data_IF_625978655862
#
_entry.id   IF_625978655862
#
_cell.length_a   1.000
_cell.length_b   1.000
_cell.length_c   1.000
_cell.angle_alpha   90.00
_cell.angle_beta   90.00
_cell.angle_gamma   90.00
#
_symmetry.space_group_name_H-M   'P 1'
#
loop_
_entity.id
_entity.type
_entity.pdbx_description
1 polymer ?
#
# COMPACT_ATOMS: atom_id res chain seq x y z
N UNK A 1 52.76 4.62 -46.56
CA UNK A 1 51.79 5.57 -45.83
C UNK A 1 50.86 4.99 -44.36
N UNK A 2 50.98 5.17 -43.31
CA UNK A 2 50.85 4.63 -42.22
C UNK A 2 49.39 5.87 -41.99
N UNK A 3 48.09 4.89 -42.10
CA UNK A 3 47.19 5.44 -41.41
C UNK A 3 46.63 5.24 -39.79
N UNK A 4 46.84 6.40 -39.34
CA UNK A 4 46.64 6.61 -37.77
C UNK A 4 45.11 6.70 -37.49
N UNK A 5 44.74 5.86 -36.87
CA UNK A 5 43.40 5.59 -36.42
C UNK A 5 43.49 6.39 -34.91
N UNK A 6 42.89 8.04 -35.23
CA UNK A 6 42.18 8.29 -33.78
C UNK A 6 41.22 7.77 -32.99
N UNK A 7 41.29 7.21 -31.98
CA UNK A 7 40.55 6.90 -30.81
C UNK A 7 39.91 8.15 -30.54
N UNK A 8 38.48 8.81 -30.54
CA UNK A 8 38.19 10.21 -29.95
C UNK A 8 37.21 9.25 -29.04
N UNK A 9 37.61 9.22 -27.25
CA UNK A 9 37.03 8.83 -26.26
C UNK A 9 36.47 9.59 -25.95
N UNK A 10 35.26 9.58 -26.27
CA UNK A 10 34.00 10.34 -25.47
C UNK A 10 33.76 9.86 -24.23
N UNK A 11 34.46 10.95 -23.33
CA UNK A 11 33.68 11.13 -21.99
C UNK A 11 32.41 11.23 -21.52
N UNK A 12 32.10 10.03 -21.45
CA UNK A 12 30.35 10.87 -20.80
C UNK A 12 30.58 11.02 -19.19
N UNK A 13 30.20 12.00 -19.51
CA UNK A 13 29.80 12.77 -18.14
C UNK A 13 28.70 12.29 -17.53
N UNK A 14 28.58 10.98 -16.80
CA UNK A 14 27.55 10.64 -16.03
C UNK A 14 27.37 11.86 -14.99
N UNK A 15 26.54 13.02 -15.38
CA UNK A 15 25.92 13.77 -14.39
C UNK A 15 24.87 13.01 -12.89
N UNK A 16 25.30 12.69 -11.91
CA UNK A 16 25.00 12.23 -11.18
C UNK A 16 23.73 13.74 -10.47
N UNK A 17 22.39 13.42 -10.61
CA UNK A 17 21.68 13.77 -10.33
C UNK A 17 21.56 13.47 -8.63
N UNK A 18 22.30 14.75 -8.09
CA UNK A 18 22.22 14.42 -6.11
C UNK A 18 20.62 14.59 -6.24
N UNK A 19 19.97 13.49 -6.28
CA UNK A 19 18.17 13.79 -5.44
C UNK A 19 18.41 14.02 -3.64
N UNK A 20 18.54 15.30 -3.71
CA UNK A 20 18.17 15.76 -2.46
C UNK A 20 17.22 15.08 -1.57
N UNK A 21 17.50 13.94 -0.87
CA UNK A 21 16.00 14.04 -0.09
C UNK A 21 15.68 14.86 1.19
N UNK A 22 14.55 15.26 0.20
CA UNK A 22 13.80 15.87 1.09
C UNK A 22 13.41 15.87 2.78
N UNK A 23 14.12 15.94 4.10
CA UNK A 23 13.88 15.55 5.22
C UNK A 23 12.68 15.85 5.41
N UNK A 24 11.80 14.72 5.21
CA UNK A 24 10.56 15.12 6.20
C UNK A 24 10.52 15.14 7.86
N UNK A 25 9.84 16.49 7.80
CA UNK A 25 9.81 16.82 9.02
C UNK A 25 9.02 15.67 10.11
N UNK A 26 8.97 15.29 10.85
CA UNK A 26 8.24 14.85 11.90
C UNK A 26 8.17 14.71 13.38
N UNK A 27 8.92 16.21 13.80
CA UNK A 27 9.23 16.46 15.04
C UNK A 27 7.79 17.15 15.66
N UNK A 28 7.05 17.33 14.85
CA UNK A 28 5.62 17.98 15.65
C UNK A 28 4.20 16.76 15.06
N UNK A 29 4.75 15.72 13.88
CA UNK A 29 3.95 14.53 13.84
C UNK A 29 3.41 14.55 15.37
N UNK A 30 2.09 13.44 15.13
CA UNK A 30 1.44 12.75 16.54
C UNK A 30 2.26 11.37 16.92
N UNK A 31 2.87 11.42 17.87
CA UNK A 31 3.56 9.69 17.79
C UNK A 31 3.21 9.24 18.64
N UNK A 32 3.12 7.49 18.61
CA UNK A 32 2.53 6.37 18.94
C UNK A 32 3.95 5.40 19.58
N UNK A 33 3.45 5.33 20.70
CA UNK A 33 4.68 4.31 21.54
C UNK A 33 4.11 2.78 21.33
N UNK A 34 4.69 2.30 19.95
CA UNK A 34 4.04 0.68 20.02
C UNK A 34 4.86 -0.02 21.12
N UNK A 35 3.60 -0.93 21.01
CA UNK A 35 4.48 -2.18 21.85
C UNK A 35 5.25 -2.88 21.78
N UNK A 36 5.74 -3.61 22.50
CA UNK A 36 6.70 -4.66 22.55
C UNK A 36 6.93 -5.69 21.16
N UNK A 37 7.97 -5.82 20.31
CA UNK A 37 7.68 -6.76 19.71
C UNK A 37 7.38 -8.41 20.23
N UNK A 38 6.52 -9.15 19.17
CA UNK A 38 6.65 -10.64 20.08
C UNK A 38 8.06 -10.74 18.94
N UNK A 39 8.32 -12.90 19.33
CA UNK A 39 9.45 -13.79 19.07
C UNK A 39 9.08 -13.76 17.49
N UNK A 40 8.08 -13.40 16.78
CA UNK A 40 8.37 -12.97 15.23
C UNK A 40 8.28 -11.76 14.83
N UNK A 41 9.17 -11.09 15.47
CA UNK A 41 9.67 -9.34 15.57
C UNK A 41 8.28 -8.80 14.91
N UNK A 42 7.28 -8.71 15.06
CA UNK A 42 5.81 -7.79 15.05
C UNK A 42 5.46 -7.34 16.48
N UNK A 43 5.22 -6.03 16.23
CA UNK A 43 4.61 -5.03 17.47
C UNK A 43 3.08 -5.04 16.84
N UNK A 44 2.40 -5.58 17.69
CA UNK A 44 0.51 -5.69 17.15
C UNK A 44 -0.04 -4.76 18.33
N UNK A 45 -0.59 -3.34 17.49
CA UNK A 45 -0.85 -2.47 18.10
C UNK A 45 -2.70 -2.39 17.83
N UNK A 46 -3.32 -2.13 19.40
CA UNK A 46 -4.82 -2.23 18.39
C UNK A 46 -5.46 -0.65 19.35
N UNK A 47 -6.01 -0.61 18.19
CA UNK A 47 -6.63 1.12 18.56
C UNK A 47 -8.09 0.95 18.32
N UNK A 48 -9.03 1.94 19.07
CA UNK A 48 -10.78 2.38 18.96
C UNK A 48 -10.33 3.37 18.08
N UNK A 49 -10.01 4.10 17.86
CA UNK A 49 -9.57 5.22 16.93
C UNK A 49 -7.99 5.44 16.51
N UNK A 50 -7.60 5.73 15.62
CA UNK A 50 -6.40 5.93 14.61
C UNK A 50 -6.11 6.91 13.89
N UNK A 51 -6.09 8.05 13.92
CA UNK A 51 -5.83 9.34 13.13
C UNK A 51 -5.11 9.99 13.64
N UNK A 52 -4.11 10.96 12.62
CA UNK A 52 -2.42 12.00 13.04
C UNK A 52 -3.30 13.35 13.32
N UNK A 53 -2.41 13.89 13.91
CA UNK A 53 -2.65 15.44 13.83
C UNK A 53 -2.06 16.19 12.49
N UNK A 54 -2.30 17.45 12.38
CA UNK A 54 -2.24 17.88 10.89
C UNK A 54 -0.66 18.04 10.56
N UNK A 55 0.20 17.28 11.42
CA UNK A 55 1.41 17.16 10.74
C UNK A 55 2.04 15.98 10.44
N UNK A 56 1.12 15.23 11.13
CA UNK A 56 1.77 13.49 10.75
C UNK A 56 1.22 12.90 11.78
N UNK A 57 1.87 11.41 11.39
CA UNK A 57 1.46 9.85 12.27
C UNK A 57 2.66 9.56 12.53
N UNK A 58 3.58 8.70 13.42
CA UNK A 58 4.82 8.62 13.48
C UNK A 58 5.02 7.50 15.13
N UNK A 59 5.42 6.18 14.58
CA UNK A 59 5.24 5.03 14.97
C UNK A 59 6.61 4.97 15.89
N UNK A 60 6.29 4.55 17.21
CA UNK A 60 8.46 5.06 17.97
C UNK A 60 8.44 3.60 18.61
N UNK A 61 9.48 3.25 17.60
CA UNK A 61 10.24 2.10 17.35
C UNK A 61 11.59 2.42 17.98
N UNK A 62 11.98 3.61 18.50
CA UNK A 62 13.49 3.82 19.22
C UNK A 62 13.08 3.31 20.34
N UNK A 63 14.72 2.16 20.01
CA UNK A 63 14.77 1.11 21.80
C UNK A 63 15.64 2.36 22.83
N UNK A 64 15.90 3.25 22.52
CA UNK A 64 16.51 3.96 23.84
C UNK A 64 15.62 5.26 24.26
N UNK A 65 14.47 5.16 23.32
CA UNK A 65 13.19 6.09 23.87
C UNK A 65 11.95 6.05 24.15
N UNK A 66 11.67 4.59 23.32
CA UNK A 66 10.40 3.82 24.08
C UNK A 66 10.78 2.37 24.92
N UNK A 67 10.52 2.74 25.83
CA UNK A 67 11.16 1.34 27.37
C UNK A 67 9.95 0.06 26.99
N UNK A 68 8.99 0.62 26.26
CA UNK A 68 7.95 -0.32 26.25
C UNK A 68 8.75 -1.60 24.90
N UNK A 69 9.58 -1.29 24.44
CA UNK A 69 10.52 -2.62 23.58
C UNK A 69 11.35 -3.36 24.37
N UNK A 70 11.60 -2.91 25.41
CA UNK A 70 11.92 -3.52 26.11
C UNK A 70 13.36 -4.18 25.51
N UNK A 71 14.11 -3.39 24.86
CA UNK A 71 15.77 -3.42 24.59
C UNK A 71 15.33 -3.96 22.68
N UNK A 72 14.39 -4.25 22.26
CA UNK A 72 14.31 -5.09 20.93
C UNK A 72 13.45 -4.23 20.51
N UNK A 73 13.68 -3.77 19.03
CA UNK A 73 12.71 -2.96 18.11
C UNK A 73 11.74 -3.92 17.30
N UNK A 74 10.90 -3.77 17.00
CA UNK A 74 9.98 -4.42 15.81
C UNK A 74 10.43 -4.45 14.34
N UNK A 75 10.27 -5.38 13.50
CA UNK A 75 10.64 -5.08 12.40
C UNK A 75 9.51 -5.25 10.87
N UNK A 76 7.86 -5.63 11.72
CA UNK A 76 6.68 -5.22 11.10
C UNK A 76 5.78 -4.48 12.62
N UNK A 77 5.11 -3.51 11.90
CA UNK A 77 4.32 -2.69 12.79
C UNK A 77 3.47 -2.97 12.45
N UNK A 78 2.17 -3.82 12.95
CA UNK A 78 0.55 -3.54 12.67
C UNK A 78 0.12 -2.16 13.58
N UNK A 79 -0.57 -1.91 13.05
CA UNK A 79 -1.49 -0.53 13.58
C UNK A 79 -2.79 -1.17 13.44
N UNK A 80 -3.92 -1.67 13.89
CA UNK A 80 -4.91 -2.18 13.51
C UNK A 80 -6.41 -1.62 14.35
N UNK A 81 -6.88 -0.75 13.98
CA UNK A 81 -8.35 -0.09 14.65
C UNK A 81 -9.51 -1.06 14.35
N UNK A 82 -10.22 -1.16 15.53
CA UNK A 82 -11.04 -2.42 16.10
C UNK A 82 -12.47 -1.19 16.45
N UNK A 83 -12.52 0.11 16.18
CA UNK A 83 -13.70 0.94 16.54
C UNK A 83 -14.39 0.90 15.40
N UNK A 84 -15.31 1.75 15.44
CA UNK A 84 -16.32 2.52 14.13
C UNK A 84 -15.60 3.25 13.11
N UNK A 85 -14.55 3.98 13.92
CA UNK A 85 -14.29 5.33 13.17
C UNK A 85 -13.00 4.82 11.77
N UNK A 86 -13.62 5.65 10.78
CA UNK A 86 -12.35 5.87 9.68
C UNK A 86 -10.98 6.40 10.08
N UNK A 87 -9.86 6.12 9.68
CA UNK A 87 -8.82 6.81 9.98
C UNK A 87 -8.64 7.49 9.57
N UNK A 88 -7.80 8.81 9.84
CA UNK A 88 -8.28 9.97 8.83
C UNK A 88 -6.72 10.16 9.15
N UNK A 89 -5.67 10.73 7.94
CA UNK A 89 -4.49 10.78 8.05
C UNK A 89 -4.00 12.03 7.63
N UNK A 90 -3.28 13.43 8.12
CA UNK A 90 -2.47 14.22 7.25
C UNK A 90 -1.06 14.29 7.37
N UNK A 91 -0.44 14.72 6.63
CA UNK A 91 0.98 14.44 6.54
C UNK A 91 1.93 13.29 6.67
N UNK A 92 2.82 13.89 7.55
CA UNK A 92 3.94 12.39 7.40
C UNK A 92 3.16 10.83 7.87
N UNK A 93 3.36 10.03 7.21
CA UNK A 93 3.39 8.81 8.08
C UNK A 93 5.12 8.37 8.37
N UNK A 94 5.38 8.06 9.49
CA UNK A 94 6.79 7.60 10.02
C UNK A 94 6.94 6.92 10.82
N UNK A 95 8.38 6.56 10.92
CA UNK A 95 8.50 5.82 11.90
C UNK A 95 9.59 6.43 12.58
N UNK A 96 9.72 6.14 14.33
CA UNK A 96 10.95 7.13 14.84
C UNK A 96 12.28 5.48 15.41
N UNK A 97 13.40 5.98 15.34
CA UNK A 97 14.19 4.47 15.16
C UNK A 97 14.14 3.57 14.03
N UNK A 98 14.10 2.46 14.60
CA UNK A 98 14.37 1.26 13.43
C UNK A 98 13.73 1.17 12.43
N UNK A 99 14.03 1.23 11.63
CA UNK A 99 13.22 1.37 10.43
C UNK A 99 12.68 -0.28 10.41
N UNK A 100 11.19 -0.27 9.91
CA UNK A 100 10.35 -1.06 9.77
C UNK A 100 9.31 -1.31 8.63
N UNK A 101 8.68 -2.37 8.61
CA UNK A 101 7.60 -2.98 7.64
C UNK A 101 6.28 -1.82 8.45
N UNK A 102 5.30 -1.12 8.10
CA UNK A 102 4.14 -0.39 8.54
C UNK A 102 3.08 -0.98 8.01
N UNK A 103 2.01 -1.31 9.02
CA UNK A 103 0.72 -1.74 8.02
C UNK A 103 0.00 -0.99 9.10
N UNK A 104 -1.18 -0.57 8.42
CA UNK A 104 -2.27 0.67 8.88
C UNK A 104 -3.83 -0.46 8.49
N UNK A 105 -3.69 -1.09 9.45
CA UNK A 105 -5.70 -2.01 8.90
C UNK A 105 -6.66 -1.24 9.59
N UNK A 106 -7.71 -0.48 8.73
CA UNK A 106 -9.10 -0.11 9.23
C UNK A 106 -10.31 -0.79 8.20
N UNK A 107 -10.81 -1.59 8.92
CA UNK A 107 -11.95 -1.91 8.10
C UNK A 107 -13.51 -0.43 7.52
N UNK A 108 -13.14 0.44 8.58
CA UNK A 108 -13.83 1.55 8.20
C UNK A 108 -13.33 2.62 7.43
N UNK A 109 -12.25 2.32 6.29
CA UNK A 109 -11.71 3.12 5.58
C UNK A 109 -10.74 4.02 6.10
N UNK A 110 -9.75 4.41 4.83
CA UNK A 110 -8.23 5.05 5.04
C UNK A 110 -8.13 6.56 4.30
N UNK A 111 -8.11 7.45 4.88
CA UNK A 111 -8.05 8.39 3.98
C UNK A 111 -6.56 8.79 4.58
N UNK A 112 -5.96 9.48 4.10
CA UNK A 112 -4.37 10.12 3.30
C UNK A 112 -3.83 11.41 2.59
N UNK A 113 -4.17 12.39 3.85
CA UNK A 113 -4.18 13.78 2.70
C UNK A 113 -2.71 14.76 3.23
N UNK A 114 -2.32 15.02 2.04
CA UNK A 114 -0.91 15.78 1.84
C UNK A 114 0.27 14.69 2.48
N UNK A 115 0.10 13.49 1.74
CA UNK A 115 0.88 12.95 2.51
C UNK A 115 2.33 12.65 2.48
N UNK A 116 3.43 12.54 3.10
CA UNK A 116 4.69 11.79 3.27
C UNK A 116 5.35 11.25 3.37
N UNK A 117 6.55 10.17 3.66
CA UNK A 117 6.75 9.14 4.21
C UNK A 117 7.87 9.38 4.84
N UNK A 118 8.34 8.60 6.02
CA UNK A 118 9.46 8.62 6.91
C UNK A 118 10.19 7.43 7.13
N UNK A 119 11.52 6.77 7.20
CA UNK A 119 11.92 5.99 7.69
C UNK A 119 11.25 4.33 7.78
N UNK A 120 10.50 3.95 6.35
CA UNK A 120 9.31 2.87 6.50
C UNK A 120 9.90 1.96 5.15
N UNK A 121 10.01 0.99 5.67
CA UNK A 121 10.54 -0.24 4.66
C UNK A 121 9.55 -0.41 3.46
N UNK A 122 7.93 -1.04 4.08
CA UNK A 122 7.30 -1.23 3.29
C UNK A 122 5.84 -0.86 3.98
N UNK A 123 5.08 0.24 3.21
CA UNK A 123 3.81 0.58 3.97
C UNK A 123 2.53 -0.12 3.30
N UNK A 124 1.85 -0.66 3.98
CA UNK A 124 0.37 -1.27 3.50
C UNK A 124 -1.09 -0.22 4.55
N UNK A 125 -1.22 0.25 3.83
CA UNK A 125 -2.34 0.90 3.57
C UNK A 125 -3.87 -0.65 3.26
N UNK A 126 -4.38 -0.91 4.65
CA UNK A 126 -5.48 -2.15 4.09
C UNK A 126 -6.79 -1.57 5.03
N UNK A 127 -8.02 -1.23 4.11
CA UNK A 127 -9.39 -0.80 5.03
C UNK A 127 -9.69 -2.46 4.90
N UNK A 128 -9.56 -2.90 6.21
CA UNK A 128 -10.17 -4.43 5.94
C UNK A 128 -9.63 -5.04 7.36
N UNK A 129 -10.42 -5.80 8.08
CA UNK A 129 -9.94 -6.34 9.14
C UNK A 129 -9.30 -7.30 9.08
N UNK A 130 -8.17 -7.36 10.42
CA UNK A 130 -7.21 -8.21 10.78
C UNK A 130 -7.60 -9.87 10.84
N UNK A 131 -7.30 -10.66 10.02
CA UNK A 131 -8.03 -11.88 10.43
C UNK A 131 -6.85 -12.95 11.33
N UNK A 132 -7.68 -12.97 12.51
CA UNK A 132 -6.96 -13.74 13.83
C UNK A 132 -7.32 -15.43 12.97
N UNK A 133 -6.04 -15.93 13.58
CA UNK A 133 -6.48 -17.24 13.33
C UNK A 133 -6.63 -18.10 14.15
N UNK A 134 -7.20 -19.28 13.91
CA UNK A 134 -7.65 -20.99 14.93
C UNK A 134 -7.07 -21.79 14.48
N UNK A 135 -6.59 -22.36 15.66
CA UNK A 135 -5.96 -23.58 15.64
C UNK A 135 -7.16 -24.69 16.10
N UNK A 136 -7.21 -26.02 15.88
CA UNK A 136 -7.98 -27.24 16.48
C UNK A 136 -7.50 -27.21 18.25
N UNK A 137 -8.41 -27.43 18.91
CA UNK A 137 -8.24 -28.36 20.43
C UNK A 137 -7.39 -29.49 20.29
N UNK A 138 -5.83 -29.58 20.94
CA UNK A 138 -5.57 -31.05 20.76
C UNK A 138 -6.29 -32.18 22.05
N UNK A 139 -7.45 -31.73 22.62
CA UNK A 139 -8.12 -32.99 23.13
C UNK A 139 -9.72 -32.80 23.24
N UNK A 140 -10.39 -31.48 22.30
CA UNK A 140 -11.54 -31.60 21.30
C UNK A 140 -11.24 -31.04 20.16
N UNK A 141 -11.47 -31.95 19.21
CA UNK A 141 -10.98 -31.42 17.62
C UNK A 141 -12.71 -31.02 17.41
N UNK A 142 -13.26 -30.77 18.05
CA UNK A 142 -14.38 -29.50 17.65
C UNK A 142 -14.40 -28.20 18.28
N UNK A 143 -13.42 -28.36 19.16
CA UNK A 143 -13.15 -26.41 19.90
C UNK A 143 -11.95 -25.92 19.18
N UNK A 144 -12.45 -24.75 18.57
CA UNK A 144 -11.69 -24.37 18.23
C UNK A 144 -10.73 -23.20 19.09
N UNK A 145 -9.35 -23.13 19.30
CA UNK A 145 -8.86 -21.87 19.83
C UNK A 145 -7.92 -20.58 18.91
N UNK A 146 -7.47 -19.46 19.63
CA UNK A 146 -6.96 -18.81 18.91
C UNK A 146 -5.82 -18.77 18.66
N UNK A 147 -5.10 -18.87 17.39
CA UNK A 147 -3.92 -19.56 17.57
C UNK A 147 -2.67 -18.35 17.91
N UNK A 148 -1.52 -18.45 18.73
CA UNK A 148 -0.82 -17.18 19.30
C UNK A 148 -0.01 -16.68 18.05
N UNK A 149 -0.43 -15.25 18.29
CA UNK A 149 -0.05 -13.99 17.46
C UNK A 149 1.83 -14.53 17.12
N UNK A 150 2.92 -14.80 17.87
CA UNK A 150 3.94 -14.84 17.66
C UNK A 150 4.02 -16.16 16.51
N UNK A 151 3.19 -17.25 16.31
CA UNK A 151 3.00 -18.33 15.88
C UNK A 151 2.73 -17.93 14.34
N UNK A 152 2.33 -16.41 13.16
CA UNK A 152 2.20 -16.15 12.73
C UNK A 152 3.13 -15.62 11.71
N UNK A 153 3.25 -16.69 10.26
CA UNK A 153 4.13 -16.56 9.67
C UNK A 153 4.09 -15.59 8.57
N UNK A 154 2.23 -15.01 8.01
CA UNK A 154 1.85 -14.17 7.25
C UNK A 154 0.45 -13.18 7.85
N UNK A 155 0.30 -12.49 8.09
CA UNK A 155 -0.81 -11.21 8.25
C UNK A 155 -1.85 -11.30 7.11
N UNK A 156 -3.24 -12.00 7.67
CA UNK A 156 -4.44 -12.29 6.70
C UNK A 156 -5.15 -10.62 7.13
N UNK A 157 -6.06 -10.15 6.21
CA UNK A 157 -6.82 -9.38 6.28
C UNK A 157 -7.65 -9.96 5.31
N UNK A 158 -9.43 -9.41 5.55
CA UNK A 158 -10.44 -9.62 4.70
C UNK A 158 -11.13 -7.89 4.59
N UNK A 159 -12.09 -7.95 3.24
CA UNK A 159 -11.50 -6.33 2.95
C UNK A 159 -13.20 -6.86 2.53
N UNK A 160 -14.44 -5.79 2.96
CA UNK A 160 -15.33 -6.06 2.90
C UNK A 160 -15.84 -4.96 1.24
N UNK A 161 -17.27 -5.21 0.57
CA UNK A 161 -17.79 -3.69 -0.36
C UNK A 161 -17.96 -3.22 0.50
N UNK A 162 -17.40 -2.04 -0.21
CA UNK A 162 -17.50 -0.56 -0.19
C UNK A 162 -16.60 0.12 0.55
N UNK A 163 -15.40 -0.92 1.28
CA UNK A 163 -14.38 -0.46 2.11
C UNK A 163 -13.68 0.20 1.05
N UNK A 164 -13.28 1.76 1.57
CA UNK A 164 -12.35 2.57 1.02
C UNK A 164 -10.35 2.77 1.17
N UNK A 165 -9.94 3.10 0.70
CA UNK A 165 -8.86 3.57 0.88
C UNK A 165 -8.34 5.09 -0.38
N UNK A 166 -8.40 6.35 0.48
CA UNK A 166 -8.46 7.37 -0.32
C UNK A 166 -6.83 7.86 -0.22
N UNK A 167 -5.97 8.13 -1.23
CA UNK A 167 -4.97 9.21 -0.85
C UNK A 167 -4.81 10.58 -1.71
N UNK A 168 -4.73 11.21 -1.57
CA UNK A 168 -4.72 12.79 -1.96
C UNK A 168 -3.92 13.38 -0.97
N UNK A 169 -3.51 14.95 -2.46
CA UNK A 169 -2.49 15.37 -2.18
C UNK A 169 -3.13 16.69 -3.53
N UNK A 170 -2.91 17.94 -1.87
CA UNK A 170 -2.96 19.11 -3.10
C UNK A 170 -2.63 19.64 -3.91
N UNK A 171 -0.85 19.24 -3.14
CA UNK A 171 0.35 19.76 -4.30
C UNK A 171 1.28 18.14 -4.64
N UNK A 172 1.55 18.97 -5.29
CA UNK A 172 2.75 17.04 -6.90
C UNK A 172 3.72 16.95 -5.70
N UNK A 173 4.22 16.99 -4.33
CA UNK A 173 4.96 16.50 -3.18
C UNK A 173 4.78 15.04 -3.93
N UNK A 174 6.19 14.65 -3.87
CA UNK A 174 6.31 13.16 -3.90
C UNK A 174 6.00 12.63 -2.41
N UNK A 175 5.46 11.82 -2.54
CA UNK A 175 5.69 10.50 -1.28
C UNK A 175 6.60 9.32 -2.16
N UNK A 176 7.71 9.29 -1.11
CA UNK A 176 8.90 8.67 -1.34
C UNK A 176 8.43 7.17 -0.27
N UNK A 177 8.76 6.28 -1.39
CA UNK A 177 8.95 5.07 -0.24
C UNK A 177 9.97 3.85 -1.33
N UNK A 178 9.93 3.05 -0.64
CA UNK A 178 10.91 1.22 -1.01
C UNK A 178 9.83 0.74 -1.58
N UNK A 179 8.49 0.62 -1.08
CA UNK A 179 7.11 -0.11 -0.89
C UNK A 179 5.97 0.15 -0.58
N UNK A 180 4.89 0.29 -1.18
CA UNK A 180 3.61 0.58 -0.95
C UNK A 180 2.78 -0.76 -1.35
N UNK A 181 1.81 -1.48 -0.59
CA UNK A 181 0.85 -2.03 -0.98
C UNK A 181 -0.79 -1.17 -0.33
N UNK A 182 -1.95 -0.93 -1.10
CA UNK A 182 -3.14 -0.65 -0.51
C UNK A 182 -4.20 -1.24 -1.12
N UNK A 183 -4.79 -2.35 0.22
CA UNK A 183 -5.92 -3.23 0.00
C UNK A 183 -6.91 -2.93 0.42
N UNK A 184 -8.17 -2.55 -0.37
CA UNK A 184 -9.32 -1.97 -0.36
C UNK A 184 -10.20 -2.50 -1.39
N UNK A 185 -11.75 -2.21 -0.81
CA UNK A 185 -12.62 -2.62 -2.22
C UNK A 185 -12.84 -1.56 -3.35
N UNK A 186 -12.34 -0.03 -2.77
CA UNK A 186 -11.94 0.83 -3.77
C UNK A 186 -11.01 1.86 -3.24
N UNK A 187 -9.74 1.97 -4.68
CA UNK A 187 -9.00 2.61 -4.22
C UNK A 187 -8.74 3.65 -4.80
N UNK A 188 -9.02 4.57 -4.51
CA UNK A 188 -8.79 6.52 -5.06
C UNK A 188 -7.35 7.60 -5.12
N UNK A 189 -6.72 7.96 -5.81
CA UNK A 189 -5.63 8.46 -5.87
C UNK A 189 -5.94 9.64 -6.55
N UNK A 190 -6.01 10.61 -5.71
CA UNK A 190 -7.04 12.30 -5.71
C UNK A 190 -6.13 13.04 -6.17
N UNK A 191 -6.21 14.12 -6.88
CA UNK A 191 -5.75 15.65 -7.50
C UNK A 191 -4.51 15.04 -7.75
N UNK A 192 -3.02 15.65 -7.31
CA UNK A 192 -1.78 15.76 -7.58
C UNK A 192 -1.03 14.81 -7.11
N UNK A 193 -1.74 13.54 -6.83
CA UNK A 193 -1.25 12.45 -6.13
C UNK A 193 0.18 12.42 -6.92
N UNK A 194 1.50 11.89 -6.15
CA UNK A 194 2.62 12.02 -7.11
C UNK A 194 3.37 10.51 -5.81
N UNK A 195 2.92 9.55 -6.37
CA UNK A 195 4.06 8.46 -5.33
C UNK A 195 5.18 7.91 -6.41
N UNK A 196 6.26 7.90 -5.79
CA UNK A 196 7.19 7.50 -6.37
C UNK A 196 8.16 6.25 -5.56
N UNK A 197 7.73 5.12 -5.90
CA UNK A 197 7.97 3.75 -5.31
C UNK A 197 8.80 2.35 -6.15
N UNK A 198 9.64 1.85 -5.64
CA UNK A 198 10.22 0.65 -6.35
C UNK A 198 9.06 -0.22 -6.98
N UNK A 199 8.52 -0.51 -5.61
CA UNK A 199 7.31 -1.62 -6.03
C UNK A 199 6.06 -0.97 -5.32
N UNK A 200 4.86 -1.17 -6.11
CA UNK A 200 3.36 -0.36 -5.77
C UNK A 200 2.49 -2.10 -6.22
N UNK A 201 1.84 -2.05 -5.16
CA UNK A 201 0.44 -3.22 -5.14
C UNK A 201 -0.78 -2.07 -5.07
N UNK A 202 -1.40 -2.40 -5.64
CA UNK A 202 -3.26 -1.98 -5.42
C UNK A 202 -4.06 -2.98 -5.64
N UNK A 203 -4.18 -3.47 -5.12
CA UNK A 203 -5.59 -4.25 -4.79
C UNK A 203 -6.85 -4.07 -4.35
N UNK A 204 -7.28 -3.97 -5.47
CA UNK A 204 -8.77 -3.01 -5.16
C UNK A 204 -10.17 -4.38 -5.33
N UNK A 205 -10.28 -4.75 -4.57
CA UNK A 205 -10.95 -6.13 -4.57
C UNK A 205 -11.35 -6.66 -3.26
N UNK A 206 -12.43 -7.12 -2.71
CA UNK A 206 -13.49 -7.56 -1.78
C UNK A 206 -13.07 -9.11 -1.65
N UNK A 207 -12.35 -9.85 -0.85
CA UNK A 207 -12.30 -11.07 -0.37
C UNK A 207 -11.05 -10.87 0.68
N UNK A 208 -10.17 -11.97 0.55
CA UNK A 208 -8.99 -11.79 1.18
C UNK A 208 -7.79 -11.91 0.97
N UNK A 209 -6.55 -10.79 1.31
CA UNK A 209 -5.16 -10.81 1.19
C UNK A 209 -4.23 -11.79 2.23
N UNK A 210 -3.35 -12.06 2.16
CA UNK A 210 -2.24 -12.25 2.80
C UNK A 210 -0.52 -11.41 2.88
N UNK A 211 -0.28 -10.89 3.49
CA UNK A 211 0.89 -9.89 3.50
C UNK A 211 2.08 -10.81 4.26
N UNK A 212 2.82 -10.88 3.69
CA UNK A 212 4.21 -11.76 4.19
C UNK A 212 4.95 -10.54 5.29
N UNK A 213 5.22 -11.26 6.02
CA UNK A 213 6.29 -10.78 7.26
C UNK A 213 7.47 -10.31 7.00
N UNK A 214 8.31 -10.97 6.43
CA UNK A 214 9.73 -10.76 5.79
C UNK A 214 9.59 -9.62 4.60
N UNK A 215 8.97 -9.92 3.46
CA UNK A 215 8.75 -8.96 2.53
C UNK A 215 7.81 -8.01 2.27
N UNK A 216 6.95 -8.03 3.33
CA UNK A 216 6.27 -6.89 3.76
C UNK A 216 5.13 -7.19 1.65
N UNK A 217 5.22 -7.83 1.04
CA UNK A 217 4.67 -7.99 0.22
C UNK A 217 2.91 -8.98 0.27
N UNK A 218 2.21 -7.97 -0.49
CA UNK A 218 0.66 -8.28 -0.30
C UNK A 218 0.20 -9.48 -1.67
N UNK A 219 -0.04 -10.49 -0.86
CA UNK A 219 -0.89 -11.25 -2.30
C UNK A 219 -2.39 -11.46 -2.05
N UNK A 220 -2.90 -11.86 -2.77
CA UNK A 220 -4.58 -11.66 -2.84
C UNK A 220 -4.66 -13.06 -2.40
N UNK A 221 -6.31 -13.56 -2.33
CA UNK A 221 -6.44 -14.61 -1.88
C UNK A 221 -7.76 -14.97 -2.45
N UNK A 222 -8.83 -15.21 -1.44
CA UNK A 222 -9.83 -16.30 -2.19
C UNK A 222 -10.75 -14.62 -1.70
N UNK A 223 -11.62 -14.79 -3.63
CA UNK A 223 -12.60 -14.01 -4.07
C UNK A 223 -13.61 -13.34 -2.85
N UNK A 224 -14.69 -12.62 -2.43
CA UNK A 224 -15.40 -12.48 -2.31
C UNK A 224 -16.81 -13.31 -2.71
N UNK A 225 -17.36 -13.67 -1.95
CA UNK A 225 -18.71 -14.30 -2.08
C UNK A 225 -19.95 -13.51 -1.78
N UNK A 226 -20.64 -13.05 -2.54
CA UNK A 226 -21.77 -11.73 -2.71
C UNK A 226 -23.02 -13.00 -2.51
N UNK A 227 -23.91 -12.81 -1.35
CA UNK A 227 -25.47 -13.18 -1.06
C UNK A 227 -26.27 -12.15 -1.07
N UNK A 228 -25.61 -10.76 -1.41
CA UNK A 228 -26.51 -9.78 -1.30
C UNK A 228 -26.54 -9.00 -3.24
N UNK A 229 -26.99 -8.51 -3.26
CA UNK A 229 -27.03 -7.58 -4.79
C UNK A 229 -26.55 -5.97 -4.13
N UNK A 230 -25.11 -5.74 -5.01
CA UNK A 230 -24.12 -4.57 -4.61
C UNK A 230 -24.51 -3.68 -5.97
N UNK A 231 -24.48 -2.85 -5.88
CA UNK A 231 -25.22 -1.77 -6.62
C UNK A 231 -23.88 -1.10 -7.29
N UNK A 232 -22.83 -1.35 -6.67
CA UNK A 232 -21.45 -0.86 -7.34
C UNK A 232 -19.94 -1.80 -6.68
N UNK A 233 -19.15 -2.31 -7.97
CA UNK A 233 -18.00 -3.12 -7.65
C UNK A 233 -16.49 -2.37 -7.33
N UNK A 234 -15.83 -3.66 -7.24
CA UNK A 234 -14.81 -2.75 -6.95
C UNK A 234 -13.97 -1.51 -7.68
N UNK A 235 -13.36 -0.41 -7.33
CA UNK A 235 -12.72 0.34 -8.38
C UNK A 235 -11.19 1.14 -7.76
N UNK A 236 -10.16 0.68 -8.65
CA UNK A 236 -9.25 1.49 -8.73
C UNK A 236 -9.97 3.20 -9.05
N UNK A 237 -9.01 3.84 -8.83
CA UNK A 237 -9.01 5.25 -9.32
C UNK A 237 -7.80 6.22 -9.35
N UNK A 238 -6.62 6.79 -10.67
CA UNK A 238 -5.96 7.79 -10.54
C UNK A 238 -6.19 9.08 -11.12
N UNK A 239 -6.88 10.42 -10.39
CA UNK A 239 -6.65 11.24 -10.83
C UNK A 239 -6.36 11.94 -12.33
N UNK A 240 -6.76 12.95 -12.95
CA UNK A 240 -5.93 13.30 -14.15
C UNK A 240 -4.29 14.24 -13.73
N UNK A 241 -4.22 14.27 -12.34
CA UNK A 241 -3.22 15.36 -12.28
C UNK A 241 -2.52 14.30 -11.40
N UNK A 242 -2.93 13.04 -11.12
CA UNK A 242 -2.04 11.80 -10.19
C UNK A 242 -1.05 11.06 -11.25
N UNK A 243 -0.06 10.81 -10.48
CA UNK A 243 1.61 10.41 -11.01
C UNK A 243 1.86 9.38 -10.44
N UNK A 244 1.55 8.07 -10.41
CA UNK A 244 2.45 6.82 -10.09
C UNK A 244 3.66 6.91 -10.44
N UNK A 245 4.90 6.39 -10.00
CA UNK A 245 6.41 6.14 -10.77
C UNK A 245 6.74 4.84 -9.68
N UNK A 246 7.06 4.00 -10.66
CA UNK A 246 7.97 2.56 -9.98
C UNK A 246 8.93 1.61 -10.93
N UNK A 247 9.83 1.04 -10.18
CA UNK A 247 10.25 0.12 -11.30
C UNK A 247 9.06 -1.05 -11.36
N UNK A 248 8.03 -1.89 -10.35
CA UNK A 248 7.15 -2.86 -10.59
C UNK A 248 5.41 -2.09 -9.94
N UNK A 249 4.51 -2.03 -10.68
CA UNK A 249 3.72 -1.19 -10.54
C UNK A 249 2.44 -2.46 -10.79
N UNK A 250 1.98 -2.98 -9.69
CA UNK A 250 1.15 -3.94 -9.78
C UNK A 250 -0.60 -3.32 -9.89
N UNK A 251 -1.34 -3.40 -10.52
CA UNK A 251 -2.67 -3.30 -10.62
C UNK A 251 -3.89 -4.36 -10.33
N UNK A 252 -4.41 -4.85 -8.95
CA UNK A 252 -5.19 -6.08 -9.26
C UNK A 252 -6.69 -5.63 -8.72
N UNK A 253 -7.75 -6.15 -9.67
CA UNK A 253 -8.92 -6.22 -9.23
C UNK A 253 -10.01 -7.08 -10.07
N UNK A 254 -10.67 -7.57 -8.61
CA UNK A 254 -11.95 -8.94 -9.14
C UNK A 254 -12.93 -8.22 -8.74
N UNK A 255 -13.72 -8.77 -9.69
CA UNK A 255 -15.35 -8.84 -9.77
C UNK A 255 -15.99 -9.64 -8.49
N UNK A 256 -17.02 -9.76 -7.60
CA UNK A 256 -17.38 -9.87 -6.46
C UNK A 256 -18.21 -11.58 -7.32
N UNK A 257 -18.08 -12.66 -6.17
CA UNK A 257 -18.68 -13.91 -6.87
C UNK A 257 -20.37 -14.22 -6.44
N UNK A 258 -20.81 -13.76 -7.61
CA UNK A 258 -22.29 -13.18 -7.57
C UNK A 258 -22.94 -15.26 -7.97
N UNK A 259 -24.32 -15.07 -7.40
CA UNK A 259 -24.96 -16.02 -8.14
C UNK A 259 -25.73 -16.25 -9.67
N UNK A 260 -25.82 -14.68 -9.88
CA UNK A 260 -26.19 -14.30 -11.29
C UNK A 260 -25.43 -13.27 -11.46
N UNK A 261 -24.15 -13.61 -12.72
CA UNK A 261 -23.22 -13.28 -13.28
C UNK A 261 -24.26 -11.62 -13.77
N UNK A 262 -25.52 -11.82 -14.50
CA UNK A 262 -25.88 -10.42 -15.43
C UNK A 262 -26.27 -8.94 -14.02
N UNK A 263 -26.16 -9.64 -12.76
CA UNK A 263 -26.46 -8.44 -11.66
C UNK A 263 -25.13 -8.64 -11.00
N UNK A 264 -24.02 -8.74 -11.48
CA UNK A 264 -22.69 -8.77 -10.66
C UNK A 264 -22.28 -7.11 -11.11
N UNK A 265 -21.72 -6.59 -10.61
CA UNK A 265 -21.74 -4.99 -10.58
C UNK A 265 -20.54 -4.79 -11.10
N UNK A 266 -19.78 -4.07 -12.58
CA UNK A 266 -19.12 -3.70 -12.89
C UNK A 266 -17.65 -3.31 -12.48
N UNK A 267 -16.67 -4.07 -12.58
CA UNK A 267 -15.50 -3.13 -11.56
C UNK A 267 -14.98 -2.37 -12.95
N UNK A 268 -14.59 -1.31 -11.96
CA UNK A 268 -13.37 -0.40 -13.25
C UNK A 268 -11.81 -0.05 -12.23
N UNK A 269 -10.95 -0.30 -13.50
CA UNK A 269 -9.48 0.37 -13.44
C UNK A 269 -9.56 1.66 -14.32
N UNK A 270 -9.44 2.96 -13.35
CA UNK A 270 -9.61 4.12 -14.07
C UNK A 270 -8.61 4.68 -14.16
N UNK A 271 -7.74 5.17 -15.11
CA UNK A 271 -6.85 5.96 -15.39
C UNK A 271 -6.44 7.16 -15.93
N UNK A 272 -6.48 8.10 -15.60
CA UNK A 272 -6.72 9.38 -16.00
C UNK A 272 -5.37 10.44 -15.56
N UNK A 273 -4.72 9.64 -14.78
CA UNK A 273 -3.21 10.34 -14.67
C UNK A 273 -1.90 9.65 -15.71
N UNK A 274 -0.93 10.18 -14.80
CA UNK A 274 0.08 9.27 -15.53
C UNK A 274 0.66 7.79 -14.91
N UNK A 275 1.61 7.05 -15.40
CA UNK A 275 1.99 5.70 -14.73
C UNK A 275 3.20 5.74 -15.32
N UNK A 276 4.16 5.86 -14.98
CA UNK A 276 5.50 5.66 -15.29
C UNK A 276 6.43 4.29 -14.64
N UNK A 277 6.39 3.31 -15.56
CA UNK A 277 6.55 1.78 -14.72
C UNK A 277 7.53 1.28 -15.44
N UNK A 278 8.80 0.54 -15.01
CA UNK A 278 9.68 -0.98 -15.60
C UNK A 278 8.40 -1.69 -16.34
N UNK A 279 8.28 -2.39 -15.11
CA UNK A 279 7.04 -3.20 -15.19
C UNK A 279 6.02 -2.93 -14.86
N UNK A 280 4.91 -3.38 -15.38
CA UNK A 280 3.27 -2.84 -15.43
C UNK A 280 2.55 -4.28 -15.76
N UNK A 281 1.92 -4.87 -14.26
CA UNK A 281 1.03 -5.89 -14.34
C UNK A 281 -0.84 -5.47 -14.25
N UNK A 282 -1.21 -5.88 -14.53
CA UNK A 282 -2.74 -5.53 -14.46
C UNK A 282 -3.56 -7.51 -14.44
N UNK A 283 -4.34 -7.44 -13.28
CA UNK A 283 -4.92 -8.68 -12.97
C UNK A 283 -6.10 -8.21 -12.41
N UNK A 284 -6.99 -9.90 -12.77
CA UNK A 284 -8.30 -9.68 -12.64
C UNK A 284 -9.09 -9.56 -14.03
N UNK A 285 -10.31 -9.39 -13.40
CA UNK A 285 -11.87 -9.22 -14.40
C UNK A 285 -12.20 -7.84 -14.82
N UNK A 286 -11.75 -7.25 -14.01
CA UNK A 286 -12.11 -6.01 -14.21
C UNK A 286 -12.14 -5.09 -15.65
N UNK A 287 -13.08 -4.28 -15.29
CA UNK A 287 -13.14 -3.47 -16.77
C UNK A 287 -12.02 -2.45 -16.76
N UNK A 288 -11.17 -2.21 -18.13
CA UNK A 288 -9.98 -1.51 -17.52
C UNK A 288 -10.27 0.05 -18.74
N UNK A 289 -9.88 1.66 -17.79
CA UNK A 289 -10.19 2.33 -18.96
C UNK A 289 -9.35 3.36 -18.54
N UNK A 290 -8.25 3.59 -19.58
CA UNK A 290 -7.18 4.52 -19.93
C UNK A 290 -7.34 5.72 -20.74
N UNK A 291 -7.62 6.97 -20.07
CA UNK A 291 -7.52 8.61 -20.29
C UNK A 291 -6.53 9.09 -20.35
N UNK A 292 -5.54 8.79 -19.29
CA UNK A 292 -4.35 9.03 -19.04
C UNK A 292 -3.29 8.52 -19.96
N UNK A 293 -2.17 8.63 -18.95
CA UNK A 293 -1.07 7.62 -20.22
C UNK A 293 -0.59 7.14 -19.01
N UNK A 294 -0.03 5.91 -20.24
CA UNK A 294 0.86 4.83 -19.04
C UNK A 294 2.10 4.48 -20.32
N UNK A 295 3.71 4.88 -19.25
CA UNK A 295 5.11 5.01 -19.65
C UNK A 295 5.44 3.58 -19.30
N UNK A 296 5.95 2.54 -20.25
CA UNK A 296 6.84 1.78 -19.84
C UNK A 296 8.25 1.42 -20.21
N UNK A 297 8.96 0.40 -19.66
CA UNK A 297 10.06 0.01 -20.09
C UNK A 297 10.84 1.20 -19.32
N UNK A 298 12.29 0.86 -19.99
CA UNK A 298 13.45 1.86 -19.48
C UNK A 298 13.84 2.99 -20.08
N UNK A 299 12.91 2.97 -21.80
CA UNK A 299 13.01 4.09 -22.68
C UNK A 299 11.93 4.58 -22.28
N UNK A 300 10.45 4.32 -21.24
CA UNK A 300 9.15 5.41 -21.03
C UNK A 300 8.45 5.39 -22.31
N UNK A 301 8.15 3.98 -22.92
CA UNK A 301 7.49 4.22 -24.43
C UNK A 301 6.27 4.25 -23.96
N UNK A 302 5.56 5.35 -24.22
CA UNK A 302 4.63 6.40 -24.18
C UNK A 302 3.13 4.85 -25.06
N UNK A 303 1.99 4.16 -24.29
CA UNK A 303 1.22 3.77 -24.61
C UNK A 303 0.17 4.82 -25.29
N UNK A 304 -0.15 4.86 -26.68
CA UNK A 304 -1.16 5.87 -26.97
C UNK A 304 -2.38 4.85 -27.41
N UNK A 305 -3.53 5.47 -27.21
CA UNK A 305 -5.05 4.78 -27.61
C UNK A 305 -5.13 5.17 -29.18
N UNK A 306 -4.79 4.07 -30.47
CA UNK A 306 -5.69 4.63 -31.36
C UNK A 306 -6.78 4.47 -31.68
N UNK A 307 -6.90 5.89 -32.28
CA UNK A 307 -8.21 6.27 -32.70
C UNK A 307 -8.35 5.76 -34.20
N UNK A 308 -9.32 4.98 -34.00
CA UNK A 308 -9.90 4.32 -35.40
C UNK A 308 -10.18 5.23 -36.26
N UNK A 309 -9.67 6.02 -37.30
CA UNK A 309 -10.85 6.94 -38.57
C UNK A 309 -11.83 6.24 -39.08
#
# INVERSE_FOLDING_TARGET
MQLRYRCITSLFLFTFYHYAIASTNTTQAKVINITAPLENHISFNRFETLSSNEHGLVFNNDISDNSALGGKAAKMILAEVTGSEATNIQGVIGIKGQTANLVIANPNGITWNNGSASNIASLSLVAGNFERQFIKDKTDPKKLLPKPLKDYSQLKFTVSPGSQVTINQQQANPIQLSKINVFADRIKLQNAVNITSAVQNYLSSSGNASLSIREGLLVSGAKYKATTLHSEGSQFELSENGKLTGRSILLESHRYQCKDSFMCPQNKIDIKGLIEAMNFSLQGDSQFALTGRLRLGSNQQELVRQTVE
#
